data_IF_381658471330
#
_entry.id   IF_381658471330
#
_cell.length_a   1.000
_cell.length_b   1.000
_cell.length_c   1.000
_cell.angle_alpha   90.00
_cell.angle_beta   90.00
_cell.angle_gamma   90.00
#
_symmetry.space_group_name_H-M   'P 1'
#
loop_
_entity.id
_entity.type
_entity.pdbx_description
1 polymer ?
#
# COMPACT_ATOMS: atom_id res chain seq x y z
N UNK A 1 12.39 -21.72 -8.95
CA UNK A 1 11.98 -20.41 -9.21
C UNK A 1 13.09 -19.95 -8.46
N UNK A 2 13.75 -18.51 -9.15
CA UNK A 2 14.68 -17.68 -8.18
C UNK A 2 13.93 -16.27 -8.38
N UNK A 3 13.34 -16.29 -7.09
CA UNK A 3 12.98 -14.95 -6.76
C UNK A 3 13.97 -13.56 -7.01
N UNK A 4 13.53 -12.76 -7.87
CA UNK A 4 14.70 -11.53 -7.89
C UNK A 4 14.20 -10.68 -6.68
N UNK A 5 15.13 -10.79 -5.50
CA UNK A 5 14.59 -9.39 -4.96
C UNK A 5 14.49 -8.18 -5.32
N UNK A 6 15.24 -7.68 -5.95
CA UNK A 6 15.14 -6.50 -6.83
C UNK A 6 13.88 -5.70 -7.24
N UNK A 7 13.35 -6.87 -7.65
CA UNK A 7 12.14 -6.49 -8.88
C UNK A 7 11.07 -7.04 -7.70
N UNK A 8 11.17 -7.54 -6.48
CA UNK A 8 10.20 -8.01 -5.18
C UNK A 8 10.05 -6.60 -4.66
N UNK A 9 11.30 -6.21 -4.22
CA UNK A 9 11.39 -4.63 -3.73
C UNK A 9 10.69 -3.64 -4.62
N UNK A 10 11.30 -3.26 -5.72
CA UNK A 10 10.29 -2.16 -6.46
C UNK A 10 9.03 -2.41 -6.68
N UNK A 11 8.33 -4.06 -7.00
CA UNK A 11 6.73 -4.13 -6.46
C UNK A 11 6.19 -3.71 -5.47
N UNK A 12 6.69 -4.03 -4.22
CA UNK A 12 6.60 -3.45 -2.82
C UNK A 12 6.39 -1.96 -2.99
N UNK A 13 7.41 -0.96 -3.43
CA UNK A 13 7.44 0.12 -3.29
C UNK A 13 6.34 1.06 -4.44
N UNK A 14 6.45 0.44 -5.65
CA UNK A 14 4.76 0.57 -6.36
C UNK A 14 3.76 0.35 -5.65
N UNK A 15 3.30 -0.81 -5.12
CA UNK A 15 2.19 -1.05 -4.49
C UNK A 15 1.74 0.12 -3.30
N UNK A 16 2.99 0.32 -2.56
CA UNK A 16 3.11 1.59 -1.52
C UNK A 16 2.59 3.01 -2.28
N UNK A 17 3.04 3.10 -3.52
CA UNK A 17 3.07 4.44 -4.49
C UNK A 17 1.40 4.91 -4.69
N UNK A 18 0.81 3.76 -5.04
CA UNK A 18 -0.65 3.29 -5.81
C UNK A 18 -1.74 3.71 -4.90
N UNK A 19 -1.45 2.88 -3.07
CA UNK A 19 -1.72 3.11 -1.96
C UNK A 19 -2.01 4.48 -1.41
N UNK A 20 -0.97 5.30 -2.20
CA UNK A 20 -0.69 7.10 -1.56
C UNK A 20 -1.60 7.84 -2.50
N UNK A 21 -1.17 7.47 -4.03
CA UNK A 21 -2.25 8.10 -5.10
C UNK A 21 -3.47 7.75 -4.73
N UNK A 22 -3.94 6.50 -4.47
CA UNK A 22 -5.95 6.05 -3.64
C UNK A 22 -5.88 7.39 -2.18
N UNK A 23 -5.34 7.47 -1.74
CA UNK A 23 -5.30 8.10 -0.43
C UNK A 23 -5.49 10.23 -0.90
N UNK A 24 -4.88 10.55 -1.73
CA UNK A 24 -4.81 11.87 -2.34
C UNK A 24 -6.15 11.75 -2.76
N UNK A 25 -6.25 10.99 -4.07
CA UNK A 25 -7.85 10.95 -4.30
C UNK A 25 -9.11 10.78 -3.54
N UNK A 26 -9.02 10.34 -2.37
CA UNK A 26 -9.65 10.21 -1.72
C UNK A 26 -10.00 11.46 -0.72
N UNK A 27 -8.67 12.05 -0.19
CA UNK A 27 -8.83 13.20 -0.10
C UNK A 27 -9.52 14.10 -0.77
N UNK A 28 -9.06 14.67 -1.84
CA UNK A 28 -9.56 15.58 -3.08
C UNK A 28 -10.94 14.99 -3.51
N UNK A 29 -11.97 14.40 -3.73
CA UNK A 29 -12.99 13.03 -3.92
C UNK A 29 -13.89 14.01 -2.32
N UNK A 30 -13.63 13.31 -1.28
CA UNK A 30 -14.18 13.66 -0.49
C UNK A 30 -14.46 15.51 0.25
N UNK A 31 -13.23 16.23 -0.25
CA UNK A 31 -13.85 17.95 -0.30
C UNK A 31 -14.43 18.13 -1.59
N UNK A 32 -14.67 17.58 -2.89
CA UNK A 32 -15.79 17.99 -3.66
C UNK A 32 -16.83 17.35 -3.29
N UNK A 33 -17.13 16.57 -2.92
CA UNK A 33 -18.77 16.17 -2.20
C UNK A 33 -19.03 16.66 -1.01
N UNK A 34 -18.05 16.97 -0.41
CA UNK A 34 -18.63 17.99 0.74
C UNK A 34 -19.22 19.51 0.72
N UNK A 35 -18.21 20.48 -0.90
CA UNK A 35 -18.94 21.22 -1.81
C UNK A 35 -19.91 20.95 -2.24
N UNK A 36 -20.13 20.41 -2.60
CA UNK A 36 -21.38 19.95 -3.81
C UNK A 36 -23.19 19.68 -2.69
N UNK A 37 -23.06 19.46 -1.50
CA UNK A 37 -24.20 18.68 -0.70
C UNK A 37 -24.65 20.12 -0.38
N UNK A 38 -23.78 21.04 0.50
CA UNK A 38 -24.72 22.33 0.98
C UNK A 38 -25.65 23.11 -0.08
N UNK A 39 -25.95 22.68 -1.57
CA UNK A 39 -26.23 23.97 -2.08
C UNK A 39 -27.77 23.27 -2.92
N UNK A 40 -28.17 21.99 -2.57
CA UNK A 40 -29.58 21.79 -3.14
C UNK A 40 -30.90 20.64 -2.83
N UNK A 41 -29.98 19.94 -1.85
CA UNK A 41 -30.89 18.49 -1.18
C UNK A 41 -31.63 18.70 -0.25
N UNK A 42 -32.89 17.88 -0.50
CA UNK A 42 -33.74 17.87 0.69
C UNK A 42 -32.99 17.64 1.96
N UNK A 43 -33.34 17.83 3.10
CA UNK A 43 -32.48 17.20 4.57
C UNK A 43 -32.42 16.04 4.67
N UNK A 44 -33.28 14.96 4.34
CA UNK A 44 -33.53 13.79 4.35
C UNK A 44 -32.18 13.06 3.65
N UNK A 45 -32.31 13.49 1.88
CA UNK A 45 -31.32 13.17 0.82
C UNK A 45 -29.82 13.67 1.49
N UNK A 46 -29.84 14.47 2.21
CA UNK A 46 -28.16 15.02 2.21
C UNK A 46 -27.84 13.75 3.82
N UNK A 47 -28.62 13.98 4.65
CA UNK A 47 -28.19 13.07 5.95
C UNK A 47 -28.10 11.39 4.99
N UNK A 48 -28.58 10.80 3.97
CA UNK A 48 -28.63 9.33 3.65
C UNK A 48 -26.91 9.19 2.31
N UNK A 49 -26.99 11.01 1.72
CA UNK A 49 -25.74 10.98 0.88
C UNK A 49 -24.67 10.99 2.07
N UNK A 50 -24.83 12.06 2.78
CA UNK A 50 -23.47 12.01 4.25
C UNK A 50 -22.92 10.79 4.43
N UNK A 51 -24.28 9.34 4.82
CA UNK A 51 -23.63 8.22 5.75
C UNK A 51 -23.11 7.52 4.23
N UNK A 52 -23.49 7.32 2.46
CA UNK A 52 -22.65 6.77 2.10
C UNK A 52 -21.81 7.22 1.53
N UNK A 53 -21.61 8.82 1.51
CA UNK A 53 -20.34 8.82 1.30
C UNK A 53 -18.97 8.75 2.37
N UNK A 54 -19.42 8.63 3.82
CA UNK A 54 -18.59 8.26 4.86
C UNK A 54 -18.54 6.85 4.83
N UNK A 55 -19.73 5.56 4.69
CA UNK A 55 -18.98 4.52 4.65
C UNK A 55 -18.48 4.21 2.98
N UNK A 56 -18.37 4.97 2.09
CA UNK A 56 -17.86 5.19 0.67
C UNK A 56 -16.08 5.08 1.28
N UNK A 57 -15.77 6.16 2.10
CA UNK A 57 -14.41 6.67 2.60
C UNK A 57 -13.63 5.72 3.53
N UNK A 58 -14.30 4.89 4.43
CA UNK A 58 -14.09 4.12 5.53
C UNK A 58 -13.32 2.85 4.79
N UNK A 59 -14.40 2.58 3.87
CA UNK A 59 -14.00 1.12 2.59
C UNK A 59 -12.63 1.41 2.45
N UNK A 60 -12.55 2.65 1.52
CA UNK A 60 -11.38 3.06 0.48
C UNK A 60 -10.16 3.30 1.47
N UNK A 61 -10.70 3.95 2.60
CA UNK A 61 -9.31 3.82 3.43
C UNK A 61 -8.50 2.29 3.95
N UNK A 62 -9.69 1.92 4.09
CA UNK A 62 -8.95 0.27 4.42
C UNK A 62 -8.18 -0.25 3.59
N UNK A 63 -9.07 0.18 2.18
CA UNK A 63 -8.48 -0.89 1.19
C UNK A 63 -6.79 -0.50 1.15
N UNK A 64 -6.71 1.18 0.71
CA UNK A 64 -5.07 1.78 0.88
C UNK A 64 -4.58 1.37 2.15
N UNK A 65 -4.73 1.18 3.38
CA UNK A 65 -4.32 0.40 4.24
C UNK A 65 -3.72 -0.88 3.91
N UNK A 66 -4.50 -1.77 3.58
CA UNK A 66 -3.84 -3.04 2.85
C UNK A 66 -3.05 -2.93 2.09
N UNK A 67 -3.38 -2.25 1.10
CA UNK A 67 -2.30 -2.08 -0.02
C UNK A 67 -0.70 -1.88 0.35
N UNK A 68 -1.02 -0.73 1.45
CA UNK A 68 0.57 -0.47 1.84
C UNK A 68 0.43 -1.22 3.11
N UNK A 69 0.39 -2.13 3.85
CA UNK A 69 0.95 -3.02 4.53
C UNK A 69 1.13 -4.19 3.22
N UNK A 70 0.65 -4.69 2.38
CA UNK A 70 0.96 -5.56 1.18
C UNK A 70 2.64 -5.10 1.07
N UNK A 71 2.69 -4.07 0.63
CA UNK A 71 3.79 -3.82 -0.40
C UNK A 71 5.00 -3.31 0.79
N UNK A 72 4.33 -3.16 2.34
CA UNK A 72 5.85 -3.28 3.12
C UNK A 72 6.13 -5.10 3.55
N UNK A 73 5.19 -5.93 2.68
CA UNK A 73 5.31 -6.86 3.13
C UNK A 73 6.49 -7.59 2.55
N UNK A 74 6.31 -7.23 1.04
CA UNK A 74 7.21 -7.25 -0.29
C UNK A 74 8.77 -7.10 -0.14
N UNK A 75 8.37 -5.47 -0.05
CA UNK A 75 10.11 -4.97 0.89
C UNK A 75 10.09 -6.18 2.11
N UNK A 76 9.78 -5.88 2.76
CA UNK A 76 10.71 -7.12 3.90
C UNK A 76 10.87 -8.59 3.52
N UNK A 77 9.94 -9.14 3.12
CA UNK A 77 10.79 -10.40 2.05
C UNK A 77 11.44 -10.42 0.93
N UNK A 78 11.81 -9.35 0.53
CA UNK A 78 12.91 -8.89 -0.48
C UNK A 78 13.82 -8.58 0.26
N UNK A 79 14.22 -7.95 1.85
CA UNK A 79 15.21 -7.30 2.85
C UNK A 79 16.01 -9.14 3.36
N UNK A 80 14.83 -9.52 3.74
CA UNK A 80 14.85 -11.07 3.99
C UNK A 80 15.67 -12.03 3.09
N UNK A 81 15.26 -12.01 2.14
CA UNK A 81 16.08 -13.00 0.88
C UNK A 81 17.43 -11.94 0.26
N UNK A 82 17.49 -11.18 0.64
CA UNK A 82 19.04 -10.54 0.16
C UNK A 82 19.79 -10.69 1.59
N UNK A 83 19.63 -10.91 2.74
CA UNK A 83 20.52 -11.07 3.99
C UNK A 83 20.19 -12.63 4.40
N UNK A 84 19.79 -13.16 3.83
CA UNK A 84 19.82 -14.69 3.64
C UNK A 84 20.65 -15.09 2.51
N UNK A 85 20.77 -14.54 1.39
CA UNK A 85 21.54 -14.63 0.06
C UNK A 85 23.18 -14.45 0.91
N UNK A 86 23.45 -12.81 1.01
CA UNK A 86 24.64 -12.84 2.12
C UNK A 86 25.24 -13.70 2.84
N UNK A 87 24.55 -14.21 4.12
CA UNK A 87 24.50 -14.88 4.66
C UNK A 87 25.49 -16.64 4.32
N UNK A 88 24.38 -17.01 2.94
CA UNK A 88 24.82 -17.93 3.13
C UNK A 88 26.33 -18.07 1.98
N UNK A 89 26.55 -17.25 0.93
CA UNK A 89 27.76 -16.16 0.30
C UNK A 89 28.56 -16.22 0.90
N UNK A 90 29.00 -15.57 2.70
CA UNK A 90 29.78 -15.71 3.53
C UNK A 90 30.18 -17.11 3.82
N UNK A 91 29.22 -18.28 3.99
CA UNK A 91 29.47 -19.17 4.43
C UNK A 91 30.31 -20.06 3.73
N UNK A 92 30.00 -20.13 2.68
CA UNK A 92 30.48 -20.81 1.29
C UNK A 92 31.86 -19.74 0.81
N UNK A 93 32.24 -18.83 1.08
CA UNK A 93 33.95 -17.80 0.84
C UNK A 93 34.45 -18.53 2.20
N UNK A 94 33.92 -18.66 3.20
CA UNK A 94 35.10 -19.56 4.26
C UNK A 94 35.11 -20.69 4.27
N UNK A 95 34.57 -21.78 3.92
CA UNK A 95 34.83 -23.32 3.50
C UNK A 95 35.66 -23.62 2.42
N UNK A 96 36.08 -22.49 1.63
CA UNK A 96 36.71 -22.86 0.15
C UNK A 96 37.97 -21.94 0.83
N UNK A 97 38.60 -21.04 1.78
CA UNK A 97 39.46 -20.60 2.67
C UNK A 97 40.43 -22.17 2.94
N UNK A 98 39.47 -22.94 3.86
CA UNK A 98 40.42 -24.31 5.10
C UNK A 98 40.51 -25.42 3.56
N UNK A 99 40.54 -25.14 2.76
CA UNK A 99 40.67 -26.40 1.61
C UNK A 99 42.46 -25.81 0.78
#
# INVERSE_FOLDING_TARGET
MRVDPLRLRQLGHDVQDDAADVRALLSATGNRLAVTGTAAAPWQAAGAASGVTDAWRVELEGAAGRLKHTGELFVRAAEDYMATDAWSASRIGQSRRFE
#
